data_IF_115449534413
#
_entry.id   IF_115449534413
#
_cell.length_a   1.000
_cell.length_b   1.000
_cell.length_c   1.000
_cell.angle_alpha   90.00
_cell.angle_beta   90.00
_cell.angle_gamma   90.00
#
_symmetry.space_group_name_H-M   'P 1'
#
loop_
_entity.id
_entity.type
_entity.pdbx_description
1 polymer ?
#
# COMPACT_ATOMS: atom_id res chain seq x y z
N UNK A 1 17.67 21.91 15.47
CA UNK A 1 17.08 20.37 15.14
C UNK A 1 15.72 20.90 14.18
N UNK A 2 15.63 20.59 13.07
CA UNK A 2 14.34 20.37 12.40
C UNK A 2 13.68 19.38 12.46
N UNK A 3 12.67 19.01 13.33
CA UNK A 3 12.48 17.88 13.27
C UNK A 3 11.53 16.98 11.75
N UNK A 4 11.94 16.03 11.59
CA UNK A 4 11.66 15.55 10.29
C UNK A 4 10.42 15.57 10.13
N UNK A 5 9.91 16.57 9.71
CA UNK A 5 8.10 16.73 9.02
C UNK A 5 7.90 15.97 8.41
N UNK A 6 7.62 14.61 8.72
CA UNK A 6 6.95 13.14 7.96
C UNK A 6 6.00 13.15 8.72
N UNK A 7 4.41 13.11 7.65
CA UNK A 7 3.47 12.65 8.45
C UNK A 7 2.80 12.02 7.70
N UNK A 8 1.93 10.78 8.34
CA UNK A 8 1.14 9.40 7.92
C UNK A 8 -0.32 9.78 8.18
N UNK A 9 -0.81 10.14 7.22
CA UNK A 9 -2.54 10.21 7.63
C UNK A 9 -3.21 9.72 6.53
N UNK A 10 -4.66 9.69 6.73
CA UNK A 10 -5.66 9.42 5.65
C UNK A 10 -5.52 10.44 4.73
N UNK A 11 -5.70 9.72 3.64
CA UNK A 11 -5.88 10.96 2.57
C UNK A 11 -7.15 11.56 2.09
N UNK A 12 -6.86 12.84 1.90
CA UNK A 12 -8.02 14.21 1.90
C UNK A 12 -8.16 14.39 0.25
N UNK A 13 -9.39 15.16 -0.20
CA UNK A 13 -9.72 15.42 -1.60
C UNK A 13 -8.29 16.07 -2.13
N UNK A 14 -7.63 17.22 -1.27
CA UNK A 14 -6.79 17.93 -1.77
C UNK A 14 -5.39 17.22 -1.92
N UNK A 15 -5.09 16.09 -1.85
CA UNK A 15 -4.22 15.12 -2.05
C UNK A 15 -3.93 14.33 -3.01
N UNK A 16 -5.01 14.32 -4.06
CA UNK A 16 -5.41 13.65 -5.23
C UNK A 16 -3.86 13.66 -6.12
N UNK A 17 -3.82 15.19 -6.55
CA UNK A 17 -2.69 15.22 -7.27
C UNK A 17 -1.25 14.73 -6.90
N UNK A 18 -0.95 14.74 -5.82
CA UNK A 18 0.03 14.39 -5.47
C UNK A 18 0.27 12.98 -5.08
N UNK A 19 -1.02 12.34 -4.91
CA UNK A 19 -1.07 10.78 -5.37
C UNK A 19 -1.11 10.54 -6.85
N UNK A 20 -1.51 11.21 -7.85
CA UNK A 20 -1.57 10.74 -9.44
C UNK A 20 -0.30 10.76 -9.39
N UNK A 21 0.65 11.87 -9.49
CA UNK A 21 1.78 11.80 -9.61
C UNK A 21 3.07 11.05 -8.91
N UNK A 22 2.81 10.35 -7.70
CA UNK A 22 3.63 9.09 -7.07
C UNK A 22 3.82 8.39 -7.61
N UNK A 23 2.32 7.66 -8.44
CA UNK A 23 1.46 6.62 -9.21
C UNK A 23 2.38 6.72 -10.40
N UNK A 24 3.35 5.60 -10.46
CA UNK A 24 4.24 5.39 -11.54
C UNK A 24 3.39 4.26 -12.79
N UNK A 25 2.47 4.05 -12.07
CA UNK A 25 1.68 2.98 -12.81
C UNK A 25 0.12 3.67 -13.88
N UNK A 26 0.11 4.75 -13.45
CA UNK A 26 -0.76 5.47 -14.24
C UNK A 26 -0.95 5.60 -15.71
N UNK A 27 -0.04 5.98 -15.80
CA UNK A 27 0.11 6.03 -17.40
C UNK A 27 0.18 4.70 -18.05
N UNK A 28 0.09 3.43 -17.42
CA UNK A 28 -0.41 1.99 -18.26
C UNK A 28 -1.66 1.91 -17.76
N UNK A 29 -2.48 2.45 -16.62
CA UNK A 29 -3.87 2.20 -16.37
C UNK A 29 -4.85 3.42 -17.26
N UNK A 30 -4.40 4.41 -17.38
CA UNK A 30 -4.92 5.74 -18.05
C UNK A 30 -6.61 5.89 -17.21
N UNK A 31 -7.37 6.53 -17.39
CA UNK A 31 -8.58 6.97 -16.78
C UNK A 31 -8.88 6.27 -15.92
N UNK A 32 -9.23 4.86 -16.05
CA UNK A 32 -9.50 3.80 -14.68
C UNK A 32 -8.71 3.84 -13.82
N UNK A 33 -7.42 3.97 -13.78
CA UNK A 33 -6.52 3.98 -12.65
C UNK A 33 -6.72 5.09 -11.93
N UNK A 34 -7.29 6.60 -12.77
CA UNK A 34 -7.11 7.95 -11.59
C UNK A 34 -8.49 7.88 -10.59
N UNK A 35 -9.62 6.92 -11.40
CA UNK A 35 -11.00 6.94 -11.50
C UNK A 35 -11.00 6.19 -9.89
N UNK A 36 -10.56 4.97 -9.78
CA UNK A 36 -9.99 3.97 -9.02
C UNK A 36 -9.09 4.84 -7.88
N UNK A 37 -8.21 5.43 -8.45
CA UNK A 37 -7.63 6.12 -6.93
C UNK A 37 -8.81 7.23 -6.45
N UNK A 38 -9.28 7.97 -6.67
CA UNK A 38 -10.37 9.10 -6.69
C UNK A 38 -11.66 8.22 -5.85
N UNK A 39 -11.91 7.10 -6.32
CA UNK A 39 -12.75 6.25 -5.18
C UNK A 39 -12.21 5.91 -3.58
N UNK A 40 -11.19 5.09 -3.99
CA UNK A 40 -10.48 4.51 -3.01
C UNK A 40 -10.17 5.85 -1.84
N UNK A 41 -9.80 7.01 -1.98
CA UNK A 41 -9.73 8.58 -1.78
C UNK A 41 -11.08 8.33 -1.10
N UNK A 42 -11.98 8.39 -1.53
CA UNK A 42 -13.51 9.21 -1.20
C UNK A 42 -13.93 8.13 0.24
N UNK A 43 -13.73 6.51 -0.14
CA UNK A 43 -14.37 5.92 0.32
C UNK A 43 -13.28 5.78 1.61
N UNK A 44 -12.08 6.96 1.92
CA UNK A 44 -10.89 6.74 2.90
C UNK A 44 -10.40 5.50 3.57
N UNK A 45 -10.02 4.59 2.28
CA UNK A 45 -9.08 3.47 1.74
C UNK A 45 -7.91 3.99 1.37
N UNK A 46 -7.12 5.48 1.15
CA UNK A 46 -5.50 5.75 0.89
C UNK A 46 -5.15 6.20 1.96
N UNK A 47 -4.03 5.79 2.86
CA UNK A 47 -2.92 6.42 3.26
C UNK A 47 -1.87 7.65 2.94
N UNK A 48 -1.73 8.38 3.23
CA UNK A 48 -0.39 9.40 2.35
C UNK A 48 0.63 9.52 3.56
N UNK A 49 1.71 9.54 2.85
CA UNK A 49 2.94 10.03 3.44
C UNK A 49 3.30 11.17 3.06
N UNK A 50 3.35 12.21 4.18
CA UNK A 50 3.69 13.71 3.43
C UNK A 50 5.29 13.75 4.09
N UNK A 51 6.01 14.22 2.99
CA UNK A 51 7.51 15.42 3.42
C UNK A 51 7.48 16.12 3.23
N UNK A 52 7.53 17.20 4.42
CA UNK A 52 7.26 18.77 4.11
C UNK A 52 5.88 19.26 3.51
N UNK A 53 4.43 18.17 3.63
CA UNK A 53 3.43 18.83 2.73
C UNK A 53 3.42 18.00 1.49
N UNK A 54 4.48 17.70 1.20
CA UNK A 54 4.25 17.33 -0.12
C UNK A 54 4.29 15.48 -0.10
N UNK A 55 3.10 14.95 -0.65
CA UNK A 55 3.41 13.73 -1.09
C UNK A 55 3.89 12.34 -1.54
N UNK A 56 5.19 12.15 -0.99
CA UNK A 56 5.90 11.08 -1.20
C UNK A 56 5.78 9.72 -1.24
N UNK A 57 4.29 9.62 -1.05
CA UNK A 57 4.08 7.96 -1.15
C UNK A 57 2.57 7.66 -0.61
N UNK A 58 1.99 6.43 -1.37
CA UNK A 58 0.40 6.45 -0.69
C UNK A 58 0.19 4.98 -0.23
N UNK A 59 -0.69 4.51 0.16
CA UNK A 59 -1.17 3.17 0.41
C UNK A 59 -2.36 3.09 0.18
N UNK A 60 -2.78 2.11 -0.78
CA UNK A 60 -4.41 1.71 -0.72
C UNK A 60 -4.65 0.53 -0.21
N UNK A 61 -5.59 0.14 1.23
CA UNK A 61 -6.22 -0.59 1.91
C UNK A 61 -7.96 -0.98 1.50
N UNK A 62 -7.78 -2.14 0.92
CA UNK A 62 -9.56 -2.29 0.42
C UNK A 62 -9.85 -3.44 1.63
N UNK A 63 -10.71 -2.93 2.72
CA UNK A 63 -11.23 -3.37 3.67
C UNK A 63 -11.91 -5.02 3.70
N UNK A 64 -11.87 -5.85 4.07
CA UNK A 64 -12.45 -7.39 3.78
C UNK A 64 -12.67 -7.89 2.45
N UNK A 65 -11.76 -7.33 1.91
CA UNK A 65 -11.67 -7.33 -0.03
C UNK A 65 -10.95 -8.81 -0.37
N UNK A 66 -10.39 -9.45 0.37
CA UNK A 66 -9.33 -11.11 0.02
C UNK A 66 -9.98 -11.51 0.92
N UNK A 67 -11.10 -12.52 0.41
CA UNK A 67 -11.55 -13.90 1.08
C UNK A 67 -12.38 -13.29 2.47
N UNK A 68 -12.83 -11.86 2.64
CA UNK A 68 -13.18 -11.16 4.25
C UNK A 68 -11.71 -10.61 4.86
N UNK A 69 -10.71 -10.63 4.35
CA UNK A 69 -9.68 -10.18 5.03
C UNK A 69 -9.07 -8.77 4.48
N UNK A 70 -8.12 -7.88 4.99
CA UNK A 70 -8.16 -6.67 4.73
C UNK A 70 -6.94 -6.61 3.51
N UNK A 71 -6.90 -6.36 2.34
CA UNK A 71 -6.21 -6.49 1.50
C UNK A 71 -4.99 -5.26 1.00
N UNK A 72 -3.54 -5.09 1.63
CA UNK A 72 -3.10 -3.89 0.69
C UNK A 72 -2.75 -3.95 -0.75
N UNK A 73 -4.11 -3.14 -1.73
CA UNK A 73 -4.01 -3.48 -2.99
C UNK A 73 -2.53 -2.78 -3.80
N UNK A 74 -2.54 -1.65 -3.11
CA UNK A 74 -0.93 -0.39 -3.63
C UNK A 74 -0.38 -0.04 -2.52
N UNK A 75 1.02 -0.07 -2.79
CA UNK A 75 2.26 0.45 -2.17
C UNK A 75 2.74 1.21 -2.77
N UNK A 76 2.67 2.84 -2.93
CA UNK A 76 3.66 3.65 -4.13
C UNK A 76 4.46 4.25 -2.99
N UNK A 77 5.47 4.43 -3.57
CA UNK A 77 6.82 5.44 -2.93
C UNK A 77 7.52 6.24 -4.48
N UNK A 78 7.17 7.72 -4.36
CA UNK A 78 7.87 8.54 -4.84
C UNK A 78 9.81 7.85 -5.40
N UNK A 79 9.81 7.89 -6.74
CA UNK A 79 10.68 7.05 -6.93
C UNK A 79 12.51 8.02 -6.51
N UNK A 80 12.11 9.64 -6.64
CA UNK A 80 13.18 10.47 -6.05
C UNK A 80 13.35 10.41 -4.57
N UNK A 81 12.16 9.49 -4.00
CA UNK A 81 12.67 9.09 -2.26
C UNK A 81 12.26 8.15 -1.51
N UNK A 82 12.91 7.18 -2.70
CA UNK A 82 12.85 5.78 -1.84
C UNK A 82 14.42 5.29 -1.17
N UNK A 83 14.62 4.67 -0.50
CA UNK A 83 15.41 4.37 0.61
C UNK A 83 15.34 5.17 1.90
N UNK A 84 14.68 5.98 2.17
CA UNK A 84 14.29 6.76 3.35
C UNK A 84 13.17 6.58 4.40
N UNK A 85 12.81 4.83 4.58
CA UNK A 85 11.68 4.10 4.96
C UNK A 85 10.26 4.29 4.60
N UNK A 86 9.99 5.21 3.85
CA UNK A 86 8.25 5.73 3.51
C UNK A 86 8.15 4.46 3.15
N UNK A 87 8.25 3.24 2.06
CA UNK A 87 7.49 2.34 2.02
C UNK A 87 7.17 1.59 3.34
N UNK A 88 8.03 1.30 3.91
CA UNK A 88 7.88 0.91 5.25
C UNK A 88 7.17 1.59 6.55
N UNK A 89 6.98 2.37 6.22
CA UNK A 89 6.15 3.40 7.48
C UNK A 89 5.25 3.33 7.35
N UNK A 90 4.93 3.15 5.50
CA UNK A 90 3.10 3.11 5.19
C UNK A 90 2.67 1.60 5.39
N UNK A 91 3.36 0.43 5.46
CA UNK A 91 3.33 -0.57 5.31
C UNK A 91 2.84 -0.66 6.59
N UNK A 92 3.24 -0.05 7.85
CA UNK A 92 3.41 -0.71 8.88
C UNK A 92 2.00 0.30 9.91
N UNK A 93 1.51 1.32 9.09
CA UNK A 93 0.16 1.73 9.34
C UNK A 93 -0.50 1.67 8.62
N UNK A 94 -0.51 0.97 8.06
CA UNK A 94 -1.82 0.00 7.34
C UNK A 94 -2.42 -1.05 7.85
N UNK A 95 -1.00 -1.85 8.76
CA UNK A 95 -1.54 -3.25 9.78
C UNK A 95 -2.02 -1.82 10.89
N UNK A 96 -1.64 -1.22 11.37
CA UNK A 96 -2.06 -0.49 12.65
C UNK A 96 -3.56 0.16 11.98
N UNK A 97 -3.90 0.49 11.18
CA UNK A 97 -5.60 0.66 11.05
C UNK A 97 -6.33 -0.26 10.52
N UNK A 98 -5.70 -1.30 10.16
CA UNK A 98 -6.21 -3.00 9.71
C UNK A 98 -7.67 -3.53 10.57
N UNK A 99 -8.58 -3.66 10.02
CA UNK A 99 -9.44 -3.83 10.55
C UNK A 99 -9.87 -5.49 11.02
N UNK A 100 -9.05 -6.67 10.11
CA UNK A 100 -8.66 -8.12 10.40
C UNK A 100 -7.65 -8.21 10.98
N UNK A 101 -7.57 -9.49 11.16
CA UNK A 101 -6.56 -10.00 12.49
C UNK A 101 -5.42 -10.63 11.16
N UNK A 102 -5.76 -10.96 10.15
CA UNK A 102 -4.87 -11.35 8.98
C UNK A 102 -4.81 -10.47 8.06
N UNK A 103 -3.41 -9.50 7.10
CA UNK A 103 -4.05 -8.96 6.12
C UNK A 103 -3.14 -9.48 4.83
N UNK A 104 -3.66 -9.70 3.89
CA UNK A 104 -2.63 -9.90 2.77
C UNK A 104 -2.25 -8.45 2.02
N UNK A 105 -1.52 -8.72 1.41
CA UNK A 105 -1.19 -8.37 -0.10
C UNK A 105 0.24 -9.29 -1.12
N UNK A 106 0.08 -8.39 -2.33
CA UNK A 106 0.44 -9.17 -3.26
C UNK A 106 1.35 -8.26 -4.19
N UNK A 107 2.36 -8.65 -5.16
CA UNK A 107 3.28 -8.28 -5.81
C UNK A 107 3.98 -9.18 -6.83
N UNK A 108 4.43 -8.72 -7.77
CA UNK A 108 4.59 -9.51 -9.42
C UNK A 108 6.19 -10.18 -8.80
N UNK A 109 6.29 -11.07 -9.13
CA UNK A 109 7.43 -11.88 -8.75
C UNK A 109 8.42 -11.44 -9.45
N UNK A 110 8.85 -10.09 -10.30
CA UNK A 110 9.75 -9.16 -10.82
C UNK A 110 10.14 -8.19 -9.77
N UNK A 111 9.33 -8.09 -9.04
CA UNK A 111 9.16 -6.37 -8.25
C UNK A 111 10.06 -6.98 -6.52
N UNK A 112 11.32 -6.56 -6.79
CA UNK A 112 12.59 -6.84 -5.68
C UNK A 112 11.96 -6.22 -4.49
N UNK A 113 11.99 -4.95 -4.87
CA UNK A 113 12.17 -3.89 -3.89
C UNK A 113 11.10 -4.14 -2.68
N UNK A 114 9.60 -4.53 -3.43
CA UNK A 114 8.73 -4.92 -2.52
C UNK A 114 8.80 -6.23 -2.07
N UNK A 115 9.80 -7.33 -2.69
CA UNK A 115 9.66 -8.32 -1.94
C UNK A 115 10.47 -8.53 -0.95
N UNK A 116 11.54 -7.73 -1.17
CA UNK A 116 12.46 -7.83 -0.29
C UNK A 116 11.89 -6.78 0.70
N UNK A 117 11.15 -5.87 1.27
CA UNK A 117 10.16 -5.01 1.85
C UNK A 117 9.53 -6.06 3.26
N UNK A 118 8.53 -6.82 2.15
CA UNK A 118 7.40 -8.16 2.78
C UNK A 118 8.71 -8.67 3.76
N UNK A 119 9.94 -9.40 3.27
CA UNK A 119 10.79 -9.96 4.02
C UNK A 119 11.34 -9.57 5.23
N UNK A 120 11.57 -8.67 5.19
CA UNK A 120 12.26 -7.38 6.04
C UNK A 120 11.17 -7.37 7.17
N UNK A 121 10.10 -7.25 6.77
CA UNK A 121 8.61 -6.78 7.88
C UNK A 121 8.05 -7.73 8.50
N UNK A 122 9.01 -9.27 8.35
CA UNK A 122 8.21 -10.60 8.21
C UNK A 122 6.81 -11.05 8.15
N UNK A 123 6.44 -10.57 6.75
CA UNK A 123 5.64 -11.34 5.84
C UNK A 123 5.84 -12.63 5.63
N UNK A 124 4.71 -13.43 5.62
CA UNK A 124 5.08 -14.85 5.25
C UNK A 124 4.08 -15.09 3.71
N UNK A 125 5.05 -15.88 2.95
CA UNK A 125 4.44 -16.27 1.63
C UNK A 125 3.38 -17.09 1.58
N UNK A 126 2.31 -17.14 1.02
CA UNK A 126 1.12 -17.59 0.77
C UNK A 126 1.18 -18.41 -0.27
N UNK A 127 0.97 -18.03 -1.72
CA UNK A 127 1.38 -18.68 -3.35
C UNK A 127 1.57 -17.64 -4.41
N UNK A 128 1.36 -18.31 -5.22
CA UNK A 128 1.33 -17.69 -6.44
C UNK A 128 0.51 -17.57 -7.25
N UNK A 129 -0.15 -16.60 -7.79
CA UNK A 129 -1.48 -16.42 -8.87
C UNK A 129 -0.70 -16.43 -10.49
N UNK A 130 -1.07 -16.87 -11.44
CA UNK A 130 -0.55 -17.39 -12.61
C UNK A 130 -1.89 -16.28 -13.41
N UNK A 131 -1.40 -16.06 -14.81
CA UNK A 131 -2.55 -15.28 -15.57
C UNK A 131 -2.88 -14.13 -15.82
N UNK A 132 -2.55 -13.18 -14.63
CA UNK A 132 -2.61 -12.03 -14.53
C UNK A 132 -1.84 -11.18 -15.45
N UNK A 133 -0.37 -11.17 -15.07
CA UNK A 133 0.58 -11.07 -16.04
C UNK A 133 1.62 -12.18 -16.91
N UNK A 134 1.45 -11.78 -18.15
CA UNK A 134 2.42 -12.99 -18.67
C UNK A 134 3.52 -13.05 -18.71
N UNK A 135 4.31 -14.51 -17.83
CA UNK A 135 5.88 -14.62 -17.40
C UNK A 135 5.87 -13.52 -15.77
N UNK A 136 4.82 -13.27 -15.96
CA UNK A 136 5.71 -12.49 -14.28
C UNK A 136 4.44 -12.89 -13.88
N UNK A 137 4.05 -13.77 -12.61
CA UNK A 137 3.08 -14.40 -11.46
C UNK A 137 3.64 -13.06 -10.16
N UNK A 138 1.99 -13.10 -9.92
CA UNK A 138 1.63 -12.16 -8.82
C UNK A 138 1.93 -13.32 -7.53
N UNK A 139 2.70 -12.82 -6.58
CA UNK A 139 3.06 -13.41 -4.97
C UNK A 139 2.32 -12.81 -4.51
N UNK A 140 1.30 -13.86 -3.55
CA UNK A 140 0.31 -13.31 -2.30
C UNK A 140 1.58 -13.90 -0.81
N UNK A 141 1.61 -12.70 0.01
CA UNK A 141 2.02 -12.74 0.85
C UNK A 141 0.92 -12.29 2.44
N UNK A 142 0.86 -12.77 3.43
CA UNK A 142 0.25 -12.39 4.30
C UNK A 142 1.05 -12.28 5.75
N UNK A 143 0.46 -11.20 6.79
CA UNK A 143 0.65 -11.33 7.50
C UNK A 143 -0.17 -11.30 9.27
N UNK A 144 -0.56 -11.11 10.18
CA UNK A 144 -0.88 -10.57 11.21
C UNK A 144 -0.65 -9.38 11.93
N UNK A 145 -1.88 -8.58 11.57
CA UNK A 145 -2.10 -7.03 12.08
C UNK A 145 -1.98 -6.60 13.54
N UNK A 146 -2.03 -7.20 14.62
CA UNK A 146 -2.12 -7.72 16.02
C UNK A 146 -3.35 -7.14 16.75
N UNK A 147 -4.29 -7.07 15.56
CA UNK A 147 -5.58 -7.13 16.14
C UNK A 147 -6.43 -8.53 16.30
N UNK A 148 -6.68 -8.65 18.13
CA UNK A 148 -7.44 -9.56 18.38
C UNK A 148 -9.43 -9.98 18.10
N UNK A 149 -9.84 -10.34 17.58
CA UNK A 149 -11.28 -10.28 17.15
C UNK A 149 -11.77 -10.59 18.53
N UNK A 150 -12.94 -9.57 19.00
CA UNK A 150 -13.39 -9.94 20.77
C UNK A 150 -13.57 -11.18 20.38
N UNK A 151 -13.61 -12.10 21.69
CA UNK A 151 -14.10 -13.27 21.79
C UNK A 151 -13.12 -14.49 22.10
N UNK A 152 -11.93 -14.34 21.32
CA UNK A 152 -10.67 -15.61 21.11
C UNK A 152 -9.88 -15.15 22.13
#
# INVERSE_FOLDING_TARGET
MTRSQAEIRRAVAGDIDGILRTDHHSARGGQNRDDFLRRCLDLGECLVYLDRGSVAGFAVIKPADFFGRDFIELLMVDPARRRRGIGRNLLREALAVAGTERVFTSTNASNQPMRSLLRAEGWSFSGELDGLDEGDPELVFYTASGRRLPGQ
#
